data_IF_073136332394
#
_entry.id   IF_073136332394
#
_cell.length_a   1.000
_cell.length_b   1.000
_cell.length_c   1.000
_cell.angle_alpha   90.00
_cell.angle_beta   90.00
_cell.angle_gamma   90.00
#
_symmetry.space_group_name_H-M   'P 1'
#
loop_
_entity.id
_entity.type
_entity.pdbx_description
1 polymer ?
#
# COMPACT_ATOMS: atom_id res chain seq x y z
N UNK A 1 4.66 4.72 -6.12
CA UNK A 1 4.01 4.47 -5.07
C UNK A 1 3.89 2.70 -4.96
N UNK A 2 4.08 2.97 -3.68
CA UNK A 2 3.93 1.42 -2.67
C UNK A 2 2.91 0.78 -2.07
N UNK A 3 2.34 0.19 -1.63
CA UNK A 3 1.25 -0.13 -0.67
C UNK A 3 1.10 -0.86 0.49
N UNK A 4 0.72 -1.56 1.11
CA UNK A 4 0.70 -2.39 2.04
C UNK A 4 -0.83 -3.28 2.16
N UNK A 5 -0.47 -4.82 2.18
CA UNK A 5 -2.12 -5.26 2.45
C UNK A 5 -1.86 -6.13 3.56
N UNK A 6 -0.82 -6.40 4.08
CA UNK A 6 -0.51 -7.21 5.04
C UNK A 6 -0.85 -7.27 6.23
N UNK A 7 -1.62 -5.74 6.63
CA UNK A 7 -1.75 -5.53 8.21
C UNK A 7 -1.42 -5.44 9.10
N UNK A 8 0.51 -5.73 8.69
CA UNK A 8 1.70 -6.04 9.51
C UNK A 8 1.46 -4.45 10.27
N UNK A 9 1.91 -4.11 11.69
CA UNK A 9 1.95 -2.85 12.17
C UNK A 9 2.84 -1.90 12.13
N UNK A 10 3.66 -2.59 11.11
CA UNK A 10 5.00 -1.18 10.55
C UNK A 10 4.39 -0.68 9.18
N UNK A 11 3.73 -1.46 8.30
CA UNK A 11 2.97 -0.65 7.19
C UNK A 11 1.46 -0.21 7.17
N UNK A 12 0.94 -0.67 8.34
CA UNK A 12 -0.79 -0.28 8.53
C UNK A 12 -1.32 0.73 8.45
N UNK A 13 -1.85 1.15 7.72
CA UNK A 13 -3.07 2.33 8.06
C UNK A 13 -2.06 3.80 7.34
N UNK A 14 -0.81 2.59 6.95
CA UNK A 14 0.05 4.32 6.07
C UNK A 14 -0.51 4.52 4.68
N UNK A 15 -0.50 5.62 4.56
CA UNK A 15 -0.28 5.76 3.00
C UNK A 15 0.45 5.69 2.00
N UNK A 16 0.23 5.80 0.46
CA UNK A 16 1.18 5.61 -0.64
C UNK A 16 2.69 5.94 -0.10
N UNK A 17 3.70 4.68 -0.13
CA UNK A 17 5.30 5.27 -0.20
C UNK A 17 5.42 5.59 -1.23
N UNK A 18 6.54 6.48 -1.59
CA UNK A 18 7.02 6.83 -2.56
C UNK A 18 8.41 6.02 -2.57
N UNK A 19 8.73 5.26 -4.08
CA UNK A 19 10.02 5.42 -4.22
C UNK A 19 9.92 5.12 -6.15
N UNK A 20 10.75 5.77 -6.48
CA UNK A 20 11.54 5.97 -7.54
C UNK A 20 11.95 4.54 -8.53
N UNK A 21 12.98 3.89 -8.39
CA UNK A 21 13.36 2.95 -9.18
C UNK A 21 13.20 1.88 -8.08
N UNK A 22 12.31 1.33 -7.70
CA UNK A 22 12.28 -0.09 -6.48
C UNK A 22 12.66 -0.90 -7.52
N UNK A 23 13.78 -2.18 -6.88
CA UNK A 23 14.26 -3.59 -7.27
C UNK A 23 12.59 -4.45 -6.66
N UNK A 24 12.03 -5.09 -7.34
CA UNK A 24 11.24 -6.35 -6.75
C UNK A 24 12.45 -7.45 -5.99
N UNK A 25 11.90 -7.45 -4.76
CA UNK A 25 12.46 -8.99 -3.93
C UNK A 25 11.59 -10.42 -4.06
N UNK A 26 12.07 -11.11 -4.78
CA UNK A 26 11.41 -12.90 -4.28
C UNK A 26 12.19 -13.11 -3.16
N UNK A 27 11.16 -13.57 -2.40
CA UNK A 27 11.82 -14.76 -1.46
C UNK A 27 11.68 -16.32 -1.41
N UNK A 28 12.66 -16.67 -0.97
CA UNK A 28 12.75 -18.40 -0.90
C UNK A 28 12.73 -18.33 0.49
N UNK A 29 12.06 -20.40 0.09
CA UNK A 29 11.89 -20.74 1.80
C UNK A 29 13.30 -21.04 2.20
N UNK A 30 12.99 -20.67 3.72
CA UNK A 30 14.52 -20.65 4.82
C UNK A 30 13.94 -20.90 6.18
N UNK A 31 13.99 -22.19 6.70
CA UNK A 31 13.50 -22.91 7.40
C UNK A 31 13.85 -22.09 8.57
N UNK A 32 12.75 -21.99 9.69
CA UNK A 32 12.81 -20.81 11.14
C UNK A 32 12.99 -19.48 10.11
N UNK A 33 12.67 -18.70 8.96
CA UNK A 33 12.62 -17.75 9.29
C UNK A 33 11.40 -17.22 8.79
N UNK A 34 10.16 -16.43 9.43
CA UNK A 34 9.23 -15.48 9.01
C UNK A 34 9.31 -14.77 7.69
N UNK A 35 8.51 -14.66 6.59
CA UNK A 35 8.92 -13.67 5.94
C UNK A 35 7.08 -12.80 5.76
N UNK A 36 7.47 -11.66 5.53
CA UNK A 36 6.29 -10.67 5.55
C UNK A 36 6.43 -9.58 4.77
N UNK A 37 5.27 -9.64 4.04
CA UNK A 37 5.82 -8.92 3.07
C UNK A 37 4.88 -7.00 3.22
N UNK A 38 5.85 -6.24 3.37
CA UNK A 38 5.24 -4.75 4.17
C UNK A 38 4.91 -3.72 2.68
N UNK A 39 5.77 -3.69 1.83
CA UNK A 39 5.18 -2.79 1.03
C UNK A 39 5.30 -4.04 -0.87
N UNK A 40 4.55 -3.46 -1.36
CA UNK A 40 4.18 -3.72 -3.08
C UNK A 40 3.89 -3.08 -3.81
N UNK A 41 3.92 -3.12 -4.99
CA UNK A 41 2.98 -2.08 -5.84
C UNK A 41 1.56 -2.90 -6.44
N UNK A 42 0.89 -1.61 -6.87
CA UNK A 42 -0.46 -1.74 -7.07
C UNK A 42 -0.80 -3.14 -7.50
N UNK A 43 -2.36 -3.47 -8.15
CA UNK A 43 -2.97 -4.76 -8.78
C UNK A 43 -2.40 -4.55 -10.90
N UNK A 44 -1.78 -3.61 -10.69
CA UNK A 44 -1.68 -3.15 -12.03
C UNK A 44 -0.30 -2.29 -12.32
N UNK A 45 0.67 -3.33 -12.31
CA UNK A 45 2.44 -3.56 -12.30
C UNK A 45 2.91 -4.32 -13.36
N UNK A 46 3.99 -3.76 -13.84
CA UNK A 46 4.77 -4.36 -14.38
C UNK A 46 6.12 -4.50 -13.92
N UNK A 47 7.17 -5.59 -14.70
CA UNK A 47 8.61 -5.46 -14.14
C UNK A 47 9.20 -5.26 -15.71
N UNK A 48 10.51 -4.42 -15.60
CA UNK A 48 11.08 -4.20 -16.73
C UNK A 48 12.46 -4.58 -16.33
N UNK A 49 13.34 -5.26 -17.50
CA UNK A 49 15.18 -5.80 -17.18
C UNK A 49 15.75 -4.33 -17.76
N UNK A 50 16.71 -4.59 -17.02
CA UNK A 50 17.83 -3.18 -17.52
C UNK A 50 18.51 -3.95 -18.33
N UNK A 51 19.19 -3.06 -19.28
CA UNK A 51 18.59 -1.00 -19.49
C UNK A 51 17.49 -1.04 -19.91
N UNK A 52 16.69 -0.20 -19.61
CA UNK A 52 15.46 -0.03 -19.72
C UNK A 52 15.39 1.16 -19.73
N UNK A 53 14.53 2.16 -21.26
CA UNK A 53 14.47 2.83 -21.70
C UNK A 53 12.91 3.79 -20.73
N UNK A 54 13.63 4.32 -19.80
CA UNK A 54 12.30 5.22 -19.10
C UNK A 54 11.67 6.11 -19.56
N UNK A 55 10.61 6.28 -20.14
CA UNK A 55 10.06 7.50 -20.37
C UNK A 55 8.80 8.20 -19.60
N UNK A 56 8.57 9.31 -19.81
CA UNK A 56 7.43 9.87 -19.01
C UNK A 56 6.23 10.20 -20.21
N UNK A 57 6.63 9.31 -21.25
CA UNK A 57 5.51 9.12 -22.03
C UNK A 57 4.28 7.72 -21.97
N UNK A 58 4.94 6.94 -20.95
CA UNK A 58 4.62 5.80 -20.58
C UNK A 58 3.66 6.10 -19.41
N UNK A 59 3.56 6.88 -18.84
CA UNK A 59 2.22 7.48 -17.84
C UNK A 59 1.36 7.58 -18.85
N UNK A 60 0.40 7.07 -19.55
CA UNK A 60 -0.91 6.49 -20.62
C UNK A 60 -2.29 6.60 -19.70
N UNK A 61 -2.38 7.35 -19.47
CA UNK A 61 -4.37 7.27 -19.26
C UNK A 61 -4.97 5.91 -19.82
N UNK A 62 -4.25 4.85 -20.12
CA UNK A 62 -4.88 4.05 -20.98
C UNK A 62 -6.16 3.35 -20.09
N UNK A 63 -7.19 2.42 -20.06
CA UNK A 63 -7.99 1.50 -18.82
C UNK A 63 -7.36 0.75 -18.63
N UNK A 64 -6.75 -0.36 -19.49
CA UNK A 64 -5.88 -1.54 -19.08
C UNK A 64 -5.00 -1.10 -20.18
N UNK A 65 -3.94 -1.66 -19.50
CA UNK A 65 -2.29 -1.69 -20.18
C UNK A 65 -2.09 -3.35 -20.31
N UNK A 66 -2.14 -4.04 -21.70
CA UNK A 66 -1.56 -5.16 -21.56
C UNK A 66 -0.18 -5.88 -21.21
N UNK A 67 0.37 -4.49 -20.69
CA UNK A 67 1.54 -4.67 -20.18
C UNK A 67 1.46 -4.88 -18.79
N UNK A 68 0.81 -4.27 -17.95
CA UNK A 68 0.50 -4.33 -16.42
C UNK A 68 0.06 -5.49 -16.00
N UNK A 69 0.14 -6.71 -16.45
CA UNK A 69 -0.51 -8.19 -15.45
C UNK A 69 0.07 -8.58 -14.26
N UNK A 70 1.13 -8.19 -13.69
CA UNK A 70 1.75 -8.82 -12.70
C UNK A 70 1.71 -8.38 -11.02
N UNK A 71 0.77 -8.51 -10.74
CA UNK A 71 0.04 -7.30 -9.46
C UNK A 71 0.78 -7.89 -7.99
N UNK A 72 0.83 -6.55 -7.28
CA UNK A 72 1.20 -7.33 -5.91
C UNK A 72 3.03 -7.53 -6.12
N UNK A 73 3.70 -6.77 -6.51
CA UNK A 73 5.14 -7.13 -6.63
C UNK A 73 5.71 -6.16 -5.39
N UNK A 74 6.25 -7.81 -5.35
CA UNK A 74 7.19 -6.76 -3.53
C UNK A 74 8.54 -6.31 -3.62
N UNK A 75 8.41 -5.13 -2.81
CA UNK A 75 9.60 -3.80 -2.72
C UNK A 75 10.40 -3.78 -1.38
N UNK A 76 9.26 -4.19 -0.24
CA UNK A 76 9.89 -4.49 0.98
C UNK A 76 9.34 -6.01 1.92
N UNK A 77 10.32 -6.44 2.75
CA UNK A 77 9.55 -7.73 3.26
C UNK A 77 10.78 -7.74 4.84
N UNK A 78 9.82 -7.79 5.80
CA UNK A 78 9.99 -7.85 6.81
C UNK A 78 10.45 -10.02 7.40
N UNK A 79 11.83 -10.07 7.85
CA UNK A 79 12.42 -11.20 7.79
C UNK A 79 12.79 -11.45 9.47
N UNK A 80 12.24 -12.45 10.10
CA UNK A 80 12.12 -12.70 11.49
C UNK A 80 12.84 -14.05 11.72
N UNK A 81 13.22 -14.53 12.72
CA UNK A 81 13.88 -16.01 13.30
C UNK A 81 14.67 -15.55 13.77
N UNK A 82 15.59 -17.00 13.46
CA UNK A 82 17.13 -17.19 13.83
C UNK A 82 17.78 -17.71 12.73
N UNK A 83 18.91 -16.13 12.77
CA UNK A 83 19.10 -16.18 11.79
C UNK A 83 20.94 -17.44 11.04
N UNK A 84 21.54 -17.78 10.56
CA UNK A 84 22.17 -18.96 10.78
C UNK A 84 23.53 -17.72 9.84
N UNK A 85 24.54 -17.56 10.69
CA UNK A 85 25.85 -16.66 10.18
C UNK A 85 26.45 -17.17 8.86
N UNK A 86 27.06 -16.65 8.10
CA UNK A 86 27.51 -16.72 6.53
C UNK A 86 28.86 -17.76 6.61
N UNK A 87 29.24 -17.76 8.08
CA UNK A 87 30.24 -18.20 7.91
C UNK A 87 30.46 -19.41 8.65
N UNK A 88 29.23 -20.00 8.82
CA UNK A 88 29.08 -21.62 9.27
C UNK A 88 29.58 -22.48 8.31
N UNK A 89 30.39 -23.08 8.52
CA UNK A 89 30.93 -24.32 8.33
C UNK A 89 32.68 -23.67 7.02
N UNK A 90 32.33 -22.55 7.20
CA UNK A 90 33.52 -21.35 6.91
C UNK A 90 34.48 -21.02 7.46
N UNK A 91 34.89 -21.29 8.83
CA UNK A 91 35.74 -20.92 9.38
C UNK A 91 37.14 -21.99 9.32
N UNK A 92 38.16 -21.43 9.11
CA UNK A 92 39.77 -22.22 9.21
C UNK A 92 39.90 -22.33 10.52
N UNK A 93 40.70 -23.22 10.76
CA UNK A 93 40.88 -23.33 12.14
C UNK A 93 42.01 -21.81 12.75
N UNK A 94 43.20 -21.99 11.79
CA UNK A 94 43.49 -20.48 11.91
C UNK A 94 42.49 -19.11 12.40
N UNK A 95 41.45 -19.10 11.90
CA UNK A 95 40.79 -18.04 12.76
C UNK A 95 39.79 -18.57 13.84
N UNK A 96 39.62 -19.87 13.93
CA UNK A 96 39.01 -20.31 15.77
C UNK A 96 40.28 -19.80 16.73
N UNK A 97 41.49 -20.23 16.48
CA UNK A 97 42.01 -20.34 17.16
C UNK A 97 42.75 -18.73 17.76
N UNK A 98 42.30 -17.71 16.66
CA UNK A 98 42.59 -16.29 16.62
C UNK A 98 41.26 -16.20 17.51
N UNK A 99 40.04 -16.29 17.69
CA UNK A 99 38.96 -15.86 18.09
C UNK A 99 38.82 -16.33 19.57
N UNK A 100 39.92 -17.44 19.64
CA UNK A 100 39.29 -17.95 21.61
C UNK A 100 41.02 -17.44 22.05
N UNK A 101 41.83 -16.94 20.86
CA UNK A 101 42.79 -16.14 21.75
C UNK A 101 42.55 -14.64 22.27
N UNK A 102 41.30 -14.08 21.68
CA UNK A 102 40.40 -13.15 21.82
C UNK A 102 39.09 -13.39 23.15
N UNK A 103 39.19 -14.92 23.16
CA UNK A 103 37.62 -14.86 24.38
C UNK A 103 36.84 -14.63 23.65
N UNK A 104 36.27 -14.77 22.22
CA UNK A 104 35.22 -14.38 21.37
C UNK A 104 35.15 -16.14 20.83
N UNK A 105 33.48 -16.24 21.11
CA UNK A 105 33.04 -17.85 20.46
C UNK A 105 32.52 -17.15 19.31
N UNK A 106 32.36 -17.66 18.51
CA UNK A 106 32.04 -17.96 16.76
C UNK A 106 30.22 -18.48 17.33
N UNK A 107 29.55 -17.64 17.00
CA UNK A 107 28.25 -17.98 17.25
C UNK A 107 27.65 -18.71 15.43
N UNK A 108 27.37 -19.70 15.43
CA UNK A 108 26.51 -20.23 13.84
C UNK A 108 24.96 -19.90 13.53
N UNK A 109 24.75 -19.92 14.46
CA UNK A 109 23.08 -19.28 14.88
C UNK A 109 23.02 -18.33 15.72
N UNK A 110 21.67 -17.34 15.75
CA UNK A 110 21.43 -16.33 16.64
C UNK A 110 21.18 -17.17 18.05
N UNK A 111 21.44 -16.64 18.88
CA UNK A 111 20.84 -17.12 20.55
C UNK A 111 19.24 -17.18 20.28
N UNK A 112 18.78 -15.62 20.12
CA UNK A 112 17.31 -14.90 20.19
C UNK A 112 17.11 -14.97 18.48
N UNK A 113 15.67 -14.53 18.28
CA UNK A 113 14.78 -14.11 17.47
C UNK A 113 15.37 -13.40 16.54
N UNK A 114 15.75 -12.37 15.83
CA UNK A 114 16.58 -11.50 15.04
C UNK A 114 15.12 -10.98 14.00
N UNK A 115 15.40 -9.98 13.96
CA UNK A 115 14.78 -9.08 13.01
C UNK A 115 14.87 -8.46 11.43
N UNK A 116 14.86 -8.66 10.36
CA UNK A 116 15.23 -8.00 9.10
C UNK A 116 14.80 -7.16 8.30
N UNK A 117 14.86 -6.32 8.33
CA UNK A 117 14.04 -5.34 6.94
C UNK A 117 14.63 -4.73 5.71
N UNK A 118 14.18 -5.56 4.94
CA UNK A 118 15.19 -5.94 3.11
C UNK A 118 13.91 -4.83 2.43
N UNK A 119 14.82 -3.66 1.71
CA UNK A 119 14.11 -2.62 1.09
C UNK A 119 14.74 -2.64 -0.54
N UNK A 120 13.76 -2.73 -1.56
CA UNK A 120 14.43 -2.51 -3.09
C UNK A 120 14.50 -1.25 -3.55
N UNK A 121 14.45 -0.62 -2.82
CA UNK A 121 15.09 0.89 -3.07
C UNK A 121 15.51 2.20 -1.82
N UNK A 122 16.89 2.31 -2.24
CA UNK A 122 17.50 2.88 -1.22
C UNK A 122 16.96 4.16 -1.51
N UNK A 123 16.81 4.95 -2.18
CA UNK A 123 15.99 6.74 -2.26
C UNK A 123 14.91 6.40 -1.43
N UNK A 124 14.44 5.78 -0.67
CA UNK A 124 13.10 5.68 0.20
C UNK A 124 13.02 6.50 1.39
N UNK A 125 14.49 6.69 2.09
CA UNK A 125 14.65 6.93 3.29
C UNK A 125 15.52 8.45 3.11
N UNK A 126 15.46 9.05 1.83
CA UNK A 126 16.42 9.88 1.78
C UNK A 126 15.53 11.54 1.50
N UNK A 127 16.03 12.49 2.05
CA UNK A 127 15.23 13.72 1.41
C UNK A 127 15.54 14.22 0.44
N UNK A 128 14.53 14.40 -0.47
CA UNK A 128 15.12 15.53 -1.87
C UNK A 128 15.53 16.87 -1.63
N UNK A 129 15.65 17.32 -2.73
CA UNK A 129 16.13 18.71 -3.15
C UNK A 129 15.29 19.24 -4.08
N UNK A 130 14.71 19.79 -3.77
CA UNK A 130 13.61 21.11 -4.71
C UNK A 130 14.64 22.19 -5.07
N UNK A 131 14.32 23.08 -6.27
CA UNK A 131 15.08 23.88 -7.03
C UNK A 131 15.12 25.07 -6.45
N UNK A 132 16.85 25.36 -6.11
CA UNK A 132 17.25 26.25 -5.49
C UNK A 132 17.94 25.80 -4.08
N UNK A 133 17.92 24.17 -4.26
CA UNK A 133 19.27 23.72 -3.15
C UNK A 133 18.09 23.86 -2.05
N UNK A 134 16.77 23.82 -1.62
CA UNK A 134 16.56 23.60 -0.41
C UNK A 134 16.24 22.08 -0.61
N UNK A 135 16.58 21.83 1.19
CA UNK A 135 15.82 20.64 1.16
C UNK A 135 14.78 20.16 1.76
N UNK A 136 13.70 19.28 1.25
CA UNK A 136 12.15 19.17 1.18
C UNK A 136 12.38 17.55 2.16
N UNK A 137 10.98 17.61 3.00
CA UNK A 137 10.68 16.55 4.14
C UNK A 137 10.90 15.23 3.21
N UNK A 138 11.07 13.96 3.87
CA UNK A 138 11.09 12.55 3.15
C UNK A 138 9.65 12.21 2.94
N UNK A 139 9.73 11.94 1.94
CA UNK A 139 7.95 11.30 1.05
C UNK A 139 7.78 12.83 0.48
N UNK A 140 8.17 13.86 0.12
CA UNK A 140 7.89 14.73 -0.75
C UNK A 140 8.40 14.67 -2.34
N UNK A 141 7.78 14.61 -3.69
CA UNK A 141 8.34 14.59 -4.58
C UNK A 141 8.83 16.03 -4.72
N UNK A 142 10.31 16.18 -5.54
CA UNK A 142 10.66 17.23 -5.96
C UNK A 142 10.11 17.61 -7.28
N UNK A 143 9.75 17.49 -7.71
CA UNK A 143 8.90 17.50 -8.73
C UNK A 143 7.66 18.50 -9.08
N UNK A 144 6.78 18.19 -7.77
CA UNK A 144 5.57 18.75 -7.64
C UNK A 144 5.80 18.76 -6.49
N UNK A 145 6.95 19.54 -5.90
CA UNK A 145 7.06 20.83 -4.69
C UNK A 145 6.32 22.17 -4.96
N UNK A 146 5.78 22.56 -4.28
CA UNK A 146 5.63 23.70 -3.92
C UNK A 146 4.48 24.33 -5.41
N UNK A 147 3.56 23.32 -5.52
CA UNK A 147 2.60 23.01 -6.60
C UNK A 147 0.79 22.14 -6.20
N UNK A 148 0.37 22.90 -7.13
CA UNK A 148 -0.95 22.29 -6.44
C UNK A 148 -1.22 21.17 -6.71
N UNK A 149 -0.37 20.11 -7.02
CA UNK A 149 -0.64 18.84 -6.87
C UNK A 149 0.79 18.14 -6.18
N UNK A 150 1.28 18.68 -5.02
CA UNK A 150 1.88 18.40 -3.53
C UNK A 150 0.95 17.47 -3.21
N UNK A 151 2.15 16.59 -2.86
CA UNK A 151 1.50 15.12 -1.67
C UNK A 151 2.48 14.46 -1.35
N UNK A 152 2.42 14.32 0.27
CA UNK A 152 3.44 14.16 1.45
C UNK A 152 2.90 12.18 1.34
N UNK A 153 3.95 11.59 0.88
CA UNK A 153 3.46 10.47 1.11
C UNK A 153 4.31 9.90 2.73
N UNK A 154 4.03 8.66 2.37
CA UNK A 154 4.24 8.22 4.34
C UNK A 154 5.73 7.66 4.62
N UNK A 155 6.58 7.42 3.31
CA UNK A 155 7.95 7.40 3.82
C UNK A 155 8.27 7.41 5.19
N UNK A 156 8.59 9.20 5.52
CA UNK A 156 8.83 9.32 6.93
C UNK A 156 7.99 8.10 7.90
N UNK A 157 7.23 8.02 7.93
CA UNK A 157 6.05 7.37 9.06
C UNK A 157 6.48 5.91 8.76
N UNK A 158 6.54 5.30 7.29
CA UNK A 158 7.21 3.78 7.25
C UNK A 158 8.73 4.08 7.96
N UNK A 159 9.28 4.40 7.80
CA UNK A 159 10.61 4.26 8.36
C UNK A 159 10.85 4.56 9.47
N UNK A 160 9.96 5.69 10.52
CA UNK A 160 10.17 5.62 11.77
C UNK A 160 9.14 4.32 12.07
N UNK A 161 7.98 3.36 12.27
CA UNK A 161 7.29 2.19 12.21
C UNK A 161 8.41 1.17 12.25
N UNK A 162 9.45 1.30 10.97
CA UNK A 162 10.17 0.55 10.96
C UNK A 162 11.40 0.04 11.77
N UNK A 163 11.69 1.40 12.53
CA UNK A 163 12.93 1.51 13.65
C UNK A 163 11.84 1.26 14.80
N UNK A 164 11.36 2.02 15.12
CA UNK A 164 9.87 1.33 16.04
C UNK A 164 9.79 -0.42 16.68
N UNK A 165 9.64 -0.79 15.57
CA UNK A 165 9.54 -2.32 15.22
C UNK A 165 10.91 -2.88 15.63
N UNK A 166 11.89 -2.50 15.14
CA UNK A 166 13.14 -3.34 15.25
C UNK A 166 14.10 -2.77 16.60
N UNK A 167 13.81 -2.34 17.20
CA UNK A 167 13.82 -1.38 18.21
C UNK A 167 13.12 -2.14 19.66
N UNK A 168 12.14 -1.80 19.75
CA UNK A 168 11.20 -2.31 20.65
C UNK A 168 10.86 -3.73 20.74
N UNK A 169 11.04 -4.24 22.27
CA UNK A 169 10.98 -5.73 22.65
C UNK A 169 9.73 -6.13 22.90
N UNK A 170 8.62 -4.77 23.22
CA UNK A 170 7.58 -4.85 24.09
C UNK A 170 6.04 -4.97 23.22
N UNK A 171 6.15 -5.09 22.05
CA UNK A 171 5.06 -5.10 20.62
C UNK A 171 4.18 -3.84 20.94
N UNK A 172 4.41 -3.05 21.70
CA UNK A 172 3.55 -1.93 21.67
C UNK A 172 2.59 -1.23 20.53
N UNK A 173 3.51 -1.09 19.36
CA UNK A 173 3.05 -1.22 17.74
C UNK A 173 1.63 -1.66 17.87
N UNK A 174 0.96 -3.06 18.02
CA UNK A 174 -0.03 -3.04 17.78
C UNK A 174 -1.33 -2.14 18.75
N UNK A 175 -0.42 -1.76 19.76
CA UNK A 175 -1.79 -1.57 20.48
C UNK A 175 -2.25 0.41 20.23
N UNK A 176 -1.26 0.78 19.08
CA UNK A 176 -1.59 1.90 18.82
C UNK A 176 -2.14 1.89 17.34
N UNK A 177 -2.33 0.58 16.51
CA UNK A 177 -2.77 0.46 15.80
C UNK A 177 -4.68 0.85 15.16
N UNK A 178 -4.66 2.14 15.83
CA UNK A 178 -6.65 2.12 15.56
C UNK A 178 -6.92 2.06 13.95
N UNK A 179 -7.47 1.49 13.66
CA UNK A 179 -8.03 0.89 12.19
C UNK A 179 -9.08 2.34 11.44
N UNK A 180 -8.53 2.94 10.83
CA UNK A 180 -8.90 3.77 9.79
C UNK A 180 -8.55 3.30 8.13
N UNK A 181 -10.41 2.57 7.96
CA UNK A 181 -10.56 2.46 6.81
C UNK A 181 -10.76 3.36 5.61
N UNK A 182 -9.75 3.49 5.08
CA UNK A 182 -9.76 4.66 4.36
C UNK A 182 -10.27 3.97 2.78
N UNK A 183 -11.60 3.94 2.32
CA UNK A 183 -12.35 3.76 1.30
C UNK A 183 -11.80 4.51 0.45
N UNK A 184 -11.25 4.62 -0.14
CA UNK A 184 -11.35 5.38 -1.39
C UNK A 184 -11.47 4.63 -2.93
N UNK A 185 -12.45 5.89 -3.46
CA UNK A 185 -13.56 5.07 -4.60
C UNK A 185 -12.12 5.37 -5.50
N UNK A 186 -12.96 3.81 -6.18
CA UNK A 186 -12.35 3.63 -7.81
C UNK A 186 -12.85 4.64 -8.71
N UNK A 187 -12.16 5.67 -9.34
CA UNK A 187 -12.69 6.66 -9.90
C UNK A 187 -12.81 5.80 -11.50
N UNK A 188 -12.28 5.06 -11.85
CA UNK A 188 -12.66 4.31 -12.83
C UNK A 188 -14.23 3.88 -12.85
N UNK A 189 -14.31 2.85 -11.80
CA UNK A 189 -15.82 2.35 -11.58
C UNK A 189 -16.93 3.43 -11.73
N UNK A 190 -16.97 4.55 -10.68
CA UNK A 190 -17.33 5.44 -10.88
C UNK A 190 -18.12 6.50 -11.96
N UNK A 191 -16.44 6.86 -12.62
CA UNK A 191 -16.44 7.65 -14.11
C UNK A 191 -17.33 6.54 -15.13
N UNK A 192 -17.58 5.06 -15.17
CA UNK A 192 -18.28 4.07 -15.89
C UNK A 192 -19.79 3.93 -15.94
N UNK A 193 -19.49 4.02 -14.36
CA UNK A 193 -20.93 3.85 -13.51
C UNK A 193 -22.10 5.12 -13.65
N UNK A 194 -21.16 5.86 -14.03
CA UNK A 194 -22.09 7.46 -13.22
C UNK A 194 -23.24 7.88 -13.91
N UNK A 195 -23.23 7.24 -15.53
CA UNK A 195 -24.86 7.76 -16.07
C UNK A 195 -25.76 6.55 -15.74
N UNK A 196 -25.20 5.56 -15.06
CA UNK A 196 -26.48 4.25 -14.59
C UNK A 196 -26.89 5.31 -13.67
N UNK A 197 -26.46 5.50 -12.32
CA UNK A 197 -26.43 6.08 -11.04
C UNK A 197 -27.37 7.22 -11.54
N UNK A 198 -26.95 8.21 -12.11
CA UNK A 198 -27.68 9.29 -12.25
C UNK A 198 -28.79 9.45 -12.80
N UNK A 199 -29.21 8.45 -13.52
CA UNK A 199 -30.43 8.31 -14.29
C UNK A 199 -31.15 7.33 -13.07
N UNK A 200 -30.87 6.94 -12.78
CA UNK A 200 -31.50 5.66 -11.60
C UNK A 200 -31.86 6.63 -10.01
N UNK A 201 -31.01 7.69 -10.16
CA UNK A 201 -31.07 8.91 -9.01
C UNK A 201 -32.21 9.84 -9.25
N UNK A 202 -32.29 10.02 -10.60
CA UNK A 202 -32.93 11.06 -11.55
C UNK A 202 -34.65 10.51 -11.82
N UNK A 203 -34.69 9.03 -12.36
CA UNK A 203 -36.06 8.76 -12.36
C UNK A 203 -36.48 8.30 -11.23
N UNK A 204 -35.64 7.39 -10.47
CA UNK A 204 -36.59 6.89 -9.01
C UNK A 204 -37.78 7.60 -8.02
N UNK A 205 -37.25 9.35 -7.95
CA UNK A 205 -38.07 9.86 -7.37
C UNK A 205 -39.06 10.46 -7.89
N UNK A 206 -38.90 10.88 -9.33
CA UNK A 206 -39.93 10.70 -10.39
C UNK A 206 -41.21 9.93 -10.13
N UNK A 207 -40.87 8.78 -10.75
CA UNK A 207 -41.71 7.59 -10.73
C UNK A 207 -42.55 7.72 -9.18
N UNK A 208 -42.24 7.78 -8.12
CA UNK A 208 -42.17 7.64 -6.79
C UNK A 208 -43.42 8.56 -6.99
N UNK A 209 -43.62 9.94 -7.02
CA UNK A 209 -43.94 10.90 -7.01
C UNK A 209 -45.68 10.64 -8.23
N UNK A 210 -45.11 10.12 -9.29
CA UNK A 210 -46.23 9.77 -10.49
C UNK A 210 -47.03 8.63 -9.73
N UNK A 211 -46.39 7.88 -9.36
CA UNK A 211 -47.42 6.45 -8.73
C UNK A 211 -48.16 7.04 -7.22
N UNK A 212 -47.02 8.00 -6.57
CA UNK A 212 -48.39 8.41 -5.84
C UNK A 212 -49.76 9.45 -5.68
N UNK A 213 -49.53 10.17 -7.23
CA UNK A 213 -50.45 10.72 -7.60
C UNK A 213 -51.95 9.88 -8.34
N UNK A 214 -51.29 8.57 -9.31
CA UNK A 214 -51.88 7.85 -9.47
C UNK A 214 -52.76 7.37 -8.61
N UNK A 215 -52.11 6.65 -7.58
CA UNK A 215 -52.55 5.89 -6.52
C UNK A 215 -53.99 6.91 -5.67
N UNK A 216 -53.58 7.97 -5.48
CA UNK A 216 -54.46 9.37 -4.97
C UNK A 216 -55.87 9.66 -5.51
N UNK A 217 -55.30 9.49 -6.92
CA UNK A 217 -56.50 9.81 -7.78
C UNK A 217 -57.24 8.55 -7.69
N UNK A 218 -57.00 7.06 -7.83
CA UNK A 218 -57.44 6.33 -8.24
C UNK A 218 -58.80 6.15 -6.61
N UNK A 219 -57.98 6.18 -5.39
CA UNK A 219 -58.54 6.09 -4.60
C UNK A 219 -59.75 7.22 -4.45
N UNK A 220 -59.45 8.15 -4.91
CA UNK A 220 -60.25 9.62 -5.29
C UNK A 220 -61.79 9.20 -5.77
N UNK A 221 -61.62 8.62 -7.10
CA UNK A 221 -62.37 8.45 -7.75
C UNK A 221 -63.39 7.09 -7.11
N UNK A 222 -62.78 6.04 -6.18
CA UNK A 222 -63.38 5.18 -5.80
C UNK A 222 -64.29 5.85 -4.15
N UNK A 223 -63.90 6.96 -3.69
CA UNK A 223 -64.33 6.85 -2.71
C UNK A 223 -65.93 8.13 -3.05
N UNK A 224 -65.69 9.29 -4.00
CA UNK A 224 -66.26 10.30 -4.24
C UNK A 224 -66.84 10.40 -5.97
N UNK A 225 -66.89 8.91 -6.83
CA UNK A 225 -67.78 8.98 -8.02
C UNK A 225 -68.96 8.15 -7.65
N UNK A 226 -68.96 7.57 -6.57
CA UNK A 226 -70.08 6.94 -6.12
C UNK A 226 -71.28 7.57 -5.56
N UNK A 227 -71.05 9.08 -5.07
CA UNK A 227 -72.03 10.11 -4.84
C UNK A 227 -72.80 10.70 -5.78
N UNK A 228 -72.35 10.43 -7.42
CA UNK A 228 -73.18 10.93 -8.29
C UNK A 228 -74.12 9.75 -8.77
N UNK A 229 -74.42 9.08 -8.90
CA UNK A 229 -75.45 8.33 -9.08
C UNK A 229 -76.79 7.94 -8.34
N UNK A 230 -76.98 9.08 -7.76
CA UNK A 230 -78.12 8.97 -6.52
C UNK A 230 -78.38 10.65 -6.61
N UNK A 231 -78.71 10.94 -8.03
CA UNK A 231 -79.71 12.22 -8.40
C UNK A 231 -80.41 11.86 -9.62
#
# INVERSE_FOLDING_TARGET
>A
LLSSYSGHPIAKNLNAVLSIFPNSIDTVEAEGIRKTILLHSSRNARTISTPALISGRENVNAPEDEKFKKPFIPAAVLLEGKFSSLFTNRLTQTIQDSLAAYQVRFKPVCDEDNQIIVVGDGDMVLNAVSRGDQPIAMGMNPFTFGTQREFPFANRDFLLNCLEYLVNEQNLMEAKSKDYVARLLDTKKVNAEKQTWTILNLAVPVLLVVLFGLIFQWLRKRRYAQKMKQQ
#
